data_IF_830816292404
#
_entry.id   IF_830816292404
#
_cell.length_a   1.000
_cell.length_b   1.000
_cell.length_c   1.000
_cell.angle_alpha   90.00
_cell.angle_beta   90.00
_cell.angle_gamma   90.00
#
_symmetry.space_group_name_H-M   'P 1'
#
loop_
_entity.id
_entity.type
_entity.pdbx_description
1 polymer ?
#
# COMPACT_ATOMS: atom_id res chain seq x y z
N UNK A 1 34.79 -1.25 -4.41
CA UNK A 1 33.32 -1.45 -5.13
C UNK A 1 32.58 -0.10 -4.30
N UNK A 2 31.48 0.10 -5.32
CA UNK A 2 30.83 1.23 -5.06
C UNK A 2 29.95 1.41 -3.78
N UNK A 3 29.68 1.89 -3.09
CA UNK A 3 28.91 2.37 -1.82
C UNK A 3 27.33 1.69 -2.22
N UNK A 4 26.83 0.73 -1.41
CA UNK A 4 25.80 -0.03 -2.07
C UNK A 4 24.41 1.21 -1.77
N UNK A 5 23.68 1.18 -2.63
CA UNK A 5 22.94 2.04 -3.02
C UNK A 5 21.35 1.92 -2.66
N UNK A 6 20.42 2.79 -2.42
CA UNK A 6 19.08 2.63 -1.95
C UNK A 6 18.51 3.64 -3.39
N UNK A 7 17.72 2.41 -4.04
CA UNK A 7 16.48 3.29 -5.11
C UNK A 7 15.04 3.39 -4.71
N UNK A 8 14.90 4.72 -4.52
CA UNK A 8 13.50 5.29 -4.63
C UNK A 8 12.59 5.33 -5.93
N UNK A 9 11.36 4.55 -5.69
CA UNK A 9 10.93 4.24 -6.83
C UNK A 9 9.03 4.96 -6.72
N UNK A 10 9.03 6.40 -6.86
CA UNK A 10 7.75 7.04 -6.17
C UNK A 10 7.85 7.84 -7.24
N UNK A 11 6.85 9.18 -6.98
CA UNK A 11 6.59 10.51 -8.05
C UNK A 11 7.61 11.39 -7.01
N UNK A 12 7.81 12.54 -7.85
CA UNK A 12 7.96 13.96 -7.60
C UNK A 12 7.22 14.54 -6.47
N UNK A 13 6.14 14.16 -5.88
CA UNK A 13 4.79 14.76 -5.57
C UNK A 13 4.86 14.35 -4.07
N UNK A 14 5.37 13.11 -3.62
CA UNK A 14 5.74 12.02 -2.50
C UNK A 14 6.39 12.48 -1.74
N UNK A 15 5.47 13.55 -0.71
CA UNK A 15 5.93 14.18 0.47
C UNK A 15 6.58 12.82 1.23
N UNK A 16 5.71 12.11 1.32
CA UNK A 16 5.74 10.75 2.25
C UNK A 16 7.37 10.06 2.17
N UNK A 17 8.20 9.33 0.69
CA UNK A 17 9.11 9.43 0.00
C UNK A 17 9.88 10.55 0.54
N UNK A 18 10.13 11.43 0.13
CA UNK A 18 10.67 12.89 0.82
C UNK A 18 11.42 12.64 2.21
N UNK A 19 10.54 12.14 3.12
CA UNK A 19 11.14 12.06 4.21
C UNK A 19 12.01 11.09 4.37
N UNK A 20 11.77 9.38 3.95
CA UNK A 20 12.60 8.40 4.13
C UNK A 20 14.02 9.07 3.24
N UNK A 21 14.09 9.89 1.89
CA UNK A 21 14.71 9.67 1.48
C UNK A 21 15.93 10.94 2.04
N UNK A 22 15.71 12.03 2.75
CA UNK A 22 15.97 13.34 4.13
C UNK A 22 16.80 11.83 4.81
N UNK A 23 16.16 11.39 5.91
CA UNK A 23 16.77 10.45 6.45
C UNK A 23 17.53 9.28 6.44
N UNK A 24 17.71 8.92 4.96
CA UNK A 24 18.92 8.23 4.51
C UNK A 24 20.03 8.77 4.12
N UNK A 25 19.60 10.54 3.44
CA UNK A 25 20.70 11.11 2.94
C UNK A 25 21.92 11.55 4.71
N UNK A 26 20.88 11.95 5.57
CA UNK A 26 21.26 12.09 6.82
C UNK A 26 22.08 11.18 7.08
N UNK A 27 22.25 9.47 7.05
CA UNK A 27 22.90 8.85 7.43
C UNK A 27 24.54 8.34 6.26
N UNK A 28 24.52 9.28 5.29
CA UNK A 28 25.22 9.28 4.16
C UNK A 28 24.97 8.15 3.27
N UNK A 29 23.84 7.65 3.66
CA UNK A 29 23.52 6.65 2.18
C UNK A 29 23.32 7.42 0.89
N UNK A 30 23.62 6.29 0.05
CA UNK A 30 23.66 7.06 -1.74
C UNK A 30 22.21 6.63 -1.63
N UNK A 31 21.35 7.28 -2.43
CA UNK A 31 20.20 7.61 -2.33
C UNK A 31 19.60 7.75 -3.95
N UNK A 32 19.00 7.19 -4.94
CA UNK A 32 18.81 8.07 -5.94
C UNK A 32 17.02 7.68 -6.22
N UNK A 33 16.44 8.54 -6.32
CA UNK A 33 14.51 8.81 -6.95
C UNK A 33 14.83 8.62 -8.33
N UNK A 34 13.51 7.33 -8.44
CA UNK A 34 13.36 7.58 -9.94
C UNK A 34 11.90 7.26 -10.03
N UNK A 35 11.29 8.35 -11.06
CA UNK A 35 9.83 7.84 -11.37
C UNK A 35 9.63 7.58 -12.60
N UNK A 36 9.43 6.10 -12.44
CA UNK A 36 9.07 5.53 -14.06
C UNK A 36 8.37 6.04 -14.95
N UNK A 37 7.67 6.77 -14.81
CA UNK A 37 6.61 7.50 -16.09
C UNK A 37 7.79 8.98 -16.62
N UNK A 38 9.19 9.14 -15.73
CA UNK A 38 10.05 10.17 -16.53
C UNK A 38 10.69 9.15 -17.63
N UNK A 39 10.44 8.13 -17.99
CA UNK A 39 10.81 7.59 -19.08
C UNK A 39 11.18 8.36 -20.47
N UNK A 40 12.18 8.67 -21.17
CA UNK A 40 12.21 9.64 -22.53
C UNK A 40 12.40 11.11 -22.24
N UNK A 41 12.10 11.50 -20.75
CA UNK A 41 12.19 13.02 -20.42
C UNK A 41 13.30 13.17 -19.34
N UNK A 42 12.71 12.81 -18.11
CA UNK A 42 13.97 12.44 -17.22
C UNK A 42 14.41 10.92 -17.03
N UNK A 43 14.14 10.13 -17.57
CA UNK A 43 15.17 8.88 -16.81
C UNK A 43 15.18 8.44 -18.39
N UNK A 44 16.39 7.70 -18.49
CA UNK A 44 16.90 6.80 -19.70
C UNK A 44 17.58 5.44 -19.04
N UNK A 45 17.48 4.41 -19.85
CA UNK A 45 18.02 3.70 -19.32
C UNK A 45 18.45 2.19 -20.49
N UNK A 46 19.12 1.19 -19.84
CA UNK A 46 19.99 0.53 -20.96
C UNK A 46 20.30 -0.68 -20.17
N UNK A 47 19.64 -1.54 -20.39
CA UNK A 47 19.78 -3.09 -19.24
C UNK A 47 20.07 -4.22 -20.17
N UNK A 48 21.41 -5.06 -19.99
CA UNK A 48 21.29 -6.00 -21.20
C UNK A 48 21.60 -7.30 -20.31
N UNK A 49 21.89 -8.48 -20.56
CA UNK A 49 21.71 -9.69 -20.30
C UNK A 49 22.32 -10.71 -21.33
N UNK A 50 22.76 -11.08 -20.88
CA UNK A 50 23.76 -12.26 -21.84
C UNK A 50 24.44 -13.89 -21.55
N UNK A 51 25.19 -14.62 -22.31
CA UNK A 51 25.84 -15.95 -21.80
C UNK A 51 26.50 -15.91 -20.62
N UNK A 52 26.09 -16.59 -19.44
CA UNK A 52 26.91 -16.31 -18.34
C UNK A 52 26.64 -15.15 -17.26
N UNK A 53 25.37 -14.46 -17.52
CA UNK A 53 24.77 -13.28 -16.67
C UNK A 53 24.16 -14.18 -15.47
N UNK A 54 24.19 -13.82 -14.67
CA UNK A 54 23.36 -14.73 -13.83
C UNK A 54 21.78 -13.32 -13.29
N UNK A 55 22.25 -11.84 -14.13
CA UNK A 55 20.85 -10.76 -13.70
C UNK A 55 21.65 -9.71 -14.64
N UNK A 56 20.14 -8.89 -15.22
CA UNK A 56 20.78 -8.31 -15.95
C UNK A 56 21.43 -6.84 -14.85
N UNK A 57 22.21 -6.46 -15.94
CA UNK A 57 23.51 -5.48 -15.79
C UNK A 57 23.22 -3.83 -16.85
N UNK A 58 23.45 -3.26 -16.43
CA UNK A 58 23.14 -1.74 -17.16
C UNK A 58 23.04 -0.48 -15.85
N UNK A 59 22.70 0.22 -16.45
CA UNK A 59 22.36 1.11 -15.71
C UNK A 59 21.44 2.23 -15.44
N UNK A 60 20.72 3.34 -15.07
CA UNK A 60 19.59 4.01 -15.08
C UNK A 60 20.26 5.34 -15.26
N UNK A 61 19.93 6.17 -15.84
CA UNK A 61 20.67 7.58 -16.27
C UNK A 61 19.00 8.59 -15.63
N UNK A 62 19.11 9.24 -14.67
CA UNK A 62 18.58 11.02 -14.38
C UNK A 62 18.92 12.17 -14.64
N UNK A 63 18.09 12.92 -14.60
CA UNK A 63 18.90 14.22 -14.89
C UNK A 63 19.84 14.79 -14.18
N UNK A 64 20.37 14.08 -12.51
CA UNK A 64 21.14 14.01 -11.73
C UNK A 64 22.38 13.33 -11.28
N UNK A 65 21.57 12.02 -11.42
CA UNK A 65 22.71 10.78 -11.06
C UNK A 65 22.75 9.70 -12.57
N UNK A 66 23.61 9.10 -12.51
CA UNK A 66 23.78 7.77 -12.97
C UNK A 66 23.76 6.68 -12.01
N UNK A 67 23.28 5.50 -11.85
CA UNK A 67 23.16 4.15 -11.26
C UNK A 67 23.46 2.71 -12.24
N UNK A 68 24.56 2.08 -11.72
CA UNK A 68 24.30 1.00 -12.28
C UNK A 68 23.12 -0.10 -11.80
N UNK A 69 22.78 -1.05 -12.14
CA UNK A 69 21.81 -1.79 -11.77
C UNK A 69 22.50 -2.69 -10.67
N UNK A 70 23.73 -3.28 -10.88
CA UNK A 70 24.17 -4.45 -10.00
C UNK A 70 24.22 -3.46 -8.39
N UNK A 71 24.22 -2.13 -8.16
CA UNK A 71 24.67 -1.56 -6.95
C UNK A 71 23.57 -1.43 -6.37
N UNK A 72 21.82 -1.22 -7.03
CA UNK A 72 21.19 -1.38 -5.93
C UNK A 72 21.21 -2.26 -4.94
N UNK A 73 21.48 -2.39 -3.76
CA UNK A 73 21.08 -2.96 -2.66
C UNK A 73 19.62 -2.81 -1.71
N UNK A 74 18.78 -2.32 -2.09
CA UNK A 74 17.96 -1.89 -1.09
C UNK A 74 16.58 -1.06 -2.44
N UNK A 75 14.90 -1.41 -2.96
CA UNK A 75 14.04 -0.53 -3.40
C UNK A 75 13.42 -0.16 -2.42
N UNK A 76 12.92 0.80 -2.15
CA UNK A 76 11.64 1.55 -1.42
C UNK A 76 10.70 1.94 -3.16
N UNK A 77 9.65 0.56 -3.24
CA UNK A 77 8.57 1.27 -4.32
C UNK A 77 7.44 1.52 -3.79
N UNK A 78 7.24 2.72 -3.98
CA UNK A 78 6.41 3.33 -3.14
C UNK A 78 4.87 4.19 -4.10
N UNK A 79 5.06 5.13 -4.47
CA UNK A 79 3.72 5.48 -5.52
C UNK A 79 4.33 6.63 -6.72
N UNK A 80 4.93 5.58 -7.56
CA UNK A 80 5.10 6.05 -8.94
C UNK A 80 4.29 6.73 -9.54
N UNK A 81 4.07 8.01 -10.44
CA UNK A 81 2.89 7.90 -11.22
C UNK A 81 3.20 6.91 -12.05
N UNK A 82 1.79 7.20 -12.85
CA UNK A 82 1.56 5.41 -13.78
C UNK A 82 1.96 5.65 -14.94
N UNK A 83 2.61 4.82 -15.98
CA UNK A 83 3.05 4.83 -17.51
C UNK A 83 2.84 5.69 -18.22
N UNK A 84 0.93 5.60 -18.17
CA UNK A 84 0.04 6.17 -19.10
C UNK A 84 0.10 7.97 -18.57
N UNK A 85 0.62 8.24 -17.95
CA UNK A 85 0.63 9.54 -18.05
C UNK A 85 1.39 10.31 -18.56
N UNK A 86 2.97 9.55 -18.92
CA UNK A 86 4.22 10.11 -19.53
C UNK A 86 3.19 10.14 -21.36
N UNK A 87 2.57 9.40 -21.83
CA UNK A 87 1.82 9.61 -23.03
C UNK A 87 0.57 9.84 -23.32
N UNK A 88 0.00 11.09 -22.22
CA UNK A 88 -1.38 11.67 -22.31
C UNK A 88 -1.62 12.34 -23.56
N UNK A 89 -0.32 12.74 -24.20
CA UNK A 89 -0.81 13.48 -25.68
C UNK A 89 -0.92 12.37 -26.72
N UNK A 90 -0.49 11.24 -26.92
CA UNK A 90 -0.73 10.23 -27.96
C UNK A 90 -1.92 9.66 -28.02
N UNK A 91 -2.83 9.56 -29.56
CA UNK A 91 -3.81 8.72 -29.07
C UNK A 91 -4.31 7.41 -28.50
N UNK A 92 -5.50 7.22 -27.95
CA UNK A 92 -5.66 6.11 -26.59
C UNK A 92 -5.13 4.82 -27.23
N UNK A 93 -4.96 3.98 -28.19
CA UNK A 93 -4.37 3.30 -28.88
C UNK A 93 -2.82 3.02 -28.53
N UNK A 94 -2.32 4.07 -29.31
CA UNK A 94 -0.90 4.56 -29.23
C UNK A 94 0.00 4.60 -27.32
N UNK A 95 -1.23 5.15 -26.84
CA UNK A 95 -1.03 5.73 -25.21
C UNK A 95 -0.93 4.30 -24.85
N UNK A 96 -1.51 3.25 -24.63
CA UNK A 96 -2.11 2.29 -24.13
C UNK A 96 -0.72 1.56 -24.77
N UNK A 97 -0.11 1.19 -25.88
CA UNK A 97 0.90 0.40 -26.38
C UNK A 97 2.19 0.94 -25.60
N UNK A 98 2.56 2.14 -25.96
CA UNK A 98 3.56 2.80 -25.66
C UNK A 98 3.66 2.66 -24.00
N UNK A 99 2.56 2.29 -22.76
CA UNK A 99 2.62 2.09 -21.81
C UNK A 99 2.89 1.19 -21.12
N UNK A 100 2.29 0.33 -21.61
CA UNK A 100 2.53 -1.36 -21.90
C UNK A 100 3.62 -1.71 -22.12
N UNK A 101 4.26 -0.99 -23.31
CA UNK A 101 5.92 -1.25 -23.52
C UNK A 101 6.72 -1.08 -22.38
N UNK A 102 6.64 0.35 -21.68
CA UNK A 102 7.13 1.10 -20.69
C UNK A 102 7.13 0.25 -19.55
N UNK A 103 5.88 -0.35 -19.16
CA UNK A 103 5.65 -1.21 -18.09
C UNK A 103 6.73 -2.22 -17.69
N UNK A 104 6.03 -3.16 -19.14
CA UNK A 104 6.91 -4.21 -19.14
C UNK A 104 8.77 -4.37 -19.51
N UNK A 105 9.24 -3.26 -19.89
CA UNK A 105 10.36 -3.35 -20.56
C UNK A 105 11.27 -2.87 -18.92
N UNK A 106 10.89 -1.16 -19.11
CA UNK A 106 11.58 -0.98 -17.78
C UNK A 106 10.97 -1.38 -16.37
N UNK A 107 9.41 -1.55 -16.23
CA UNK A 107 8.78 -1.69 -14.84
C UNK A 107 9.77 -3.59 -14.25
N UNK A 108 9.74 -4.33 -15.70
CA UNK A 108 10.31 -5.86 -15.72
C UNK A 108 11.98 -5.28 -15.07
N UNK A 109 12.81 -4.77 -15.84
CA UNK A 109 14.01 -4.87 -14.62
C UNK A 109 14.06 -4.17 -13.30
N UNK A 110 12.76 -3.42 -13.17
CA UNK A 110 12.89 -2.46 -11.96
C UNK A 110 12.18 -3.10 -10.94
N UNK A 111 11.58 -3.89 -11.67
CA UNK A 111 10.85 -5.32 -10.26
C UNK A 111 11.56 -6.63 -10.24
N UNK A 112 13.19 -6.79 -10.87
CA UNK A 112 14.28 -7.65 -10.85
C UNK A 112 15.28 -7.50 -10.60
N UNK A 113 15.50 -6.41 -9.82
CA UNK A 113 16.92 -6.04 -9.38
C UNK A 113 17.65 -7.13 -8.22
N UNK A 114 18.67 -7.72 -9.07
CA UNK A 114 19.34 -9.10 -7.91
C UNK A 114 19.63 -8.62 -7.39
N UNK A 115 19.18 -9.64 -5.90
CA UNK A 115 19.81 -9.40 -4.56
C UNK A 115 19.04 -8.10 -3.77
N UNK A 116 18.40 -7.17 -4.79
CA UNK A 116 17.98 -6.09 -3.67
C UNK A 116 16.86 -6.40 -2.53
N UNK A 117 17.05 -6.03 -1.47
CA UNK A 117 15.61 -5.70 -0.52
C UNK A 117 14.73 -4.96 -1.20
N UNK A 118 13.36 -5.34 -1.23
CA UNK A 118 12.13 -4.46 -1.78
C UNK A 118 11.31 -3.92 -0.17
N UNK A 119 11.16 -2.71 -0.76
CA UNK A 119 10.18 -2.29 0.41
C UNK A 119 9.07 -1.42 -0.23
N UNK A 120 7.72 -2.27 -0.80
CA UNK A 120 7.70 -3.57 -0.98
C UNK A 120 7.64 -3.86 -1.99
N UNK A 121 8.01 -5.17 -2.50
CA UNK A 121 7.83 -5.76 -3.96
C UNK A 121 6.79 -5.66 -4.59
N UNK A 122 6.43 -4.89 -5.34
CA UNK A 122 5.24 -4.27 -6.54
C UNK A 122 4.09 -5.53 -6.77
N UNK A 123 4.72 -6.53 -6.91
CA UNK A 123 3.98 -8.19 -7.25
C UNK A 123 3.20 -8.27 -6.03
N UNK A 124 4.19 -8.32 -4.60
CA UNK A 124 3.75 -8.58 -3.10
C UNK A 124 2.34 -7.71 -3.07
N UNK A 125 2.78 -6.15 -3.27
CA UNK A 125 1.59 -5.16 -2.97
C UNK A 125 0.36 -5.62 -3.98
N UNK A 126 0.32 -6.01 -4.90
CA UNK A 126 -0.92 -6.53 -6.12
C UNK A 126 -1.22 -7.63 -5.50
N UNK A 127 -0.70 -9.00 -4.60
CA UNK A 127 -1.07 -10.01 -4.37
C UNK A 127 -2.29 -9.20 -2.85
N UNK A 128 -1.50 -8.38 -2.33
CA UNK A 128 -2.06 -7.94 -1.14
C UNK A 128 -3.26 -6.80 -1.06
N UNK A 129 -3.01 -6.49 -2.03
CA UNK A 129 -4.25 -5.29 -2.41
C UNK A 129 -5.65 -5.50 -2.71
N UNK A 130 -6.12 -7.26 -2.81
CA UNK A 130 -7.38 -7.60 -2.69
C UNK A 130 -8.06 -7.95 -1.80
N UNK A 131 -9.38 -6.60 -1.28
CA UNK A 131 -9.81 -7.11 -0.21
C UNK A 131 -10.50 -8.32 0.15
N UNK A 132 -10.54 -9.43 -0.32
CA UNK A 132 -11.13 -10.60 -0.04
C UNK A 132 -10.01 -11.85 0.35
N UNK A 133 -8.85 -11.35 -0.38
CA UNK A 133 -7.99 -12.60 0.38
C UNK A 133 -7.15 -12.02 1.75
N UNK A 134 -7.30 -10.72 1.86
CA UNK A 134 -6.86 -9.70 3.20
C UNK A 134 -7.85 -10.31 4.24
N UNK A 135 -9.25 -10.02 4.13
CA UNK A 135 -9.90 -10.86 5.51
C UNK A 135 -10.00 -12.53 5.54
N UNK A 136 -9.72 -12.99 4.36
CA UNK A 136 -9.25 -14.74 4.46
C UNK A 136 -8.08 -14.91 5.12
N UNK A 137 -6.91 -14.48 4.89
CA UNK A 137 -5.27 -14.30 5.00
C UNK A 137 -6.10 -13.67 6.87
N UNK A 138 -6.33 -12.57 7.10
CA UNK A 138 -6.53 -12.08 8.90
C UNK A 138 -7.44 -12.94 9.66
N UNK A 139 -8.20 -13.88 9.19
CA UNK A 139 -9.05 -14.89 9.50
C UNK A 139 -8.36 -16.15 9.66
N UNK A 140 -7.61 -16.75 8.82
CA UNK A 140 -6.62 -17.88 9.29
C UNK A 140 -6.09 -17.53 10.01
N UNK A 141 -5.11 -16.27 10.20
CA UNK A 141 -4.58 -16.13 11.45
C UNK A 141 -4.70 -15.13 12.45
N UNK A 142 -5.89 -15.76 13.14
CA UNK A 142 -6.92 -15.34 14.02
C UNK A 142 -7.51 -14.13 14.42
N UNK A 143 -7.41 -13.39 13.53
CA UNK A 143 -7.45 -11.80 13.16
C UNK A 143 -9.00 -11.92 13.70
N UNK A 144 -10.06 -11.23 14.46
CA UNK A 144 -11.72 -10.81 14.23
C UNK A 144 -11.95 -10.04 12.88
N UNK A 145 -12.76 -10.84 11.94
CA UNK A 145 -13.14 -10.34 10.92
C UNK A 145 -14.69 -9.59 10.98
N UNK A 146 -14.78 -8.60 10.52
CA UNK A 146 -16.57 -8.73 10.22
C UNK A 146 -16.89 -9.47 8.99
N UNK A 147 -18.35 -10.37 9.73
CA UNK A 147 -19.22 -10.76 8.56
C UNK A 147 -18.91 -9.74 7.31
N UNK A 148 -18.87 -10.50 6.70
CA UNK A 148 -18.50 -10.35 4.96
C UNK A 148 -18.88 -10.81 3.60
N UNK A 149 -19.84 -10.22 2.46
CA UNK A 149 -20.28 -11.09 1.15
C UNK A 149 -19.68 -9.93 0.67
N UNK A 150 -19.32 -10.99 -0.54
CA UNK A 150 -18.89 -10.55 -1.94
C UNK A 150 -19.90 -11.09 -2.69
N UNK A 151 -20.60 -10.23 -3.39
CA UNK A 151 -21.55 -11.23 -4.06
C UNK A 151 -22.27 -9.35 -5.79
N UNK A 152 -22.60 -10.57 -7.09
CA UNK A 152 -23.25 -10.00 -7.77
C UNK A 152 -24.74 -10.39 -7.61
N UNK A 153 -25.31 -11.12 -7.08
CA UNK A 153 -26.45 -11.50 -6.86
C UNK A 153 -27.65 -10.60 -5.39
N UNK A 154 -28.67 -10.26 -5.97
CA UNK A 154 -29.98 -8.95 -5.06
C UNK A 154 -30.12 -10.28 -3.84
N UNK A 155 -30.32 -11.30 -4.11
CA UNK A 155 -30.63 -12.26 -3.00
C UNK A 155 -30.27 -12.80 -2.06
N UNK A 156 -28.51 -13.15 -2.63
CA UNK A 156 -27.97 -12.99 -1.43
C UNK A 156 -27.61 -12.05 -0.53
N UNK A 157 -27.67 -10.39 -1.13
CA UNK A 157 -27.24 -9.73 -0.41
C UNK A 157 -28.56 -9.04 0.71
N UNK A 158 -29.73 -9.44 -0.39
CA UNK A 158 -31.03 -8.96 0.65
C UNK A 158 -31.06 -9.84 2.00
N UNK A 159 -30.14 -11.42 1.55
CA UNK A 159 -30.49 -12.18 2.91
C UNK A 159 -29.19 -11.77 4.04
N UNK A 160 -28.08 -11.41 3.40
CA UNK A 160 -27.01 -11.24 3.88
C UNK A 160 -27.37 -10.21 4.91
N UNK A 161 -28.23 -9.06 4.68
CA UNK A 161 -28.69 -7.96 5.41
C UNK A 161 -29.39 -8.48 6.85
N UNK A 162 -30.38 -9.28 6.24
CA UNK A 162 -31.36 -10.19 7.29
C UNK A 162 -31.06 -10.89 8.29
N UNK A 163 -29.47 -11.05 8.18
CA UNK A 163 -28.79 -11.95 8.37
C UNK A 163 -28.16 -11.44 9.83
N UNK A 164 -27.56 -9.87 9.33
CA UNK A 164 -26.62 -9.37 10.27
C UNK A 164 -26.81 -7.92 10.20
N UNK A 165 -28.09 -7.43 10.13
CA UNK A 165 -28.29 -5.86 10.52
C UNK A 165 -27.71 -5.08 9.51
N UNK A 166 -27.89 -3.90 10.08
CA UNK A 166 -27.02 -2.73 9.56
C UNK A 166 -25.61 -3.41 8.97
N UNK A 167 -25.88 -3.21 7.42
CA UNK A 167 -24.67 -3.37 6.59
C UNK A 167 -24.28 -2.02 5.63
N UNK A 168 -23.11 -2.13 5.71
CA UNK A 168 -22.08 -1.05 4.69
C UNK A 168 -21.61 -1.67 3.71
N UNK A 169 -21.50 -1.02 2.68
CA UNK A 169 -20.66 -1.04 1.01
C UNK A 169 -19.60 -0.60 1.04
N UNK A 170 -18.92 -1.40 0.82
CA UNK A 170 -17.34 -0.46 0.44
C UNK A 170 -16.99 -0.93 -0.88
N UNK A 171 -16.20 -0.49 -1.81
CA UNK A 171 -15.44 -0.41 -3.17
C UNK A 171 -14.02 -1.12 -2.96
N UNK A 172 -13.89 -2.24 -3.64
CA UNK A 172 -12.76 -3.15 -3.44
C UNK A 172 -11.56 -2.37 -3.80
N UNK A 173 -11.59 -0.94 -4.31
CA UNK A 173 -10.54 -0.25 -5.22
C UNK A 173 -11.16 1.17 -5.83
N UNK A 174 -12.39 1.32 -5.73
CA UNK A 174 -12.82 2.14 -6.67
C UNK A 174 -12.65 3.53 -6.54
N UNK A 175 -11.75 3.85 -7.15
CA UNK A 175 -12.00 5.99 -7.54
C UNK A 175 -12.11 6.29 -8.59
N UNK A 176 -13.95 5.97 -9.08
CA UNK A 176 -14.53 6.61 -10.20
C UNK A 176 -13.99 8.07 -10.44
N UNK A 177 -14.06 8.29 -12.03
CA UNK A 177 -14.09 9.57 -12.18
C UNK A 177 -15.08 9.60 -13.11
N UNK A 178 -15.48 11.05 -12.60
CA UNK A 178 -16.62 11.65 -13.77
C UNK A 178 -16.33 12.18 -14.84
N UNK A 179 -17.52 12.27 -15.61
CA UNK A 179 -17.03 12.70 -17.23
C UNK A 179 -16.17 13.61 -17.74
N UNK A 180 -15.52 14.39 -16.42
CA UNK A 180 -14.48 15.71 -16.54
C UNK A 180 -13.61 15.11 -16.30
N UNK A 181 -13.40 13.54 -15.72
CA UNK A 181 -12.33 12.56 -15.28
C UNK A 181 -11.43 13.28 -13.85
N UNK A 182 -12.56 14.15 -13.42
CA UNK A 182 -12.03 14.44 -12.13
C UNK A 182 -12.57 12.97 -11.03
N UNK A 183 -11.24 12.76 -9.90
CA UNK A 183 -11.72 11.29 -9.02
C UNK A 183 -12.44 11.71 -8.06
N UNK A 184 -13.96 11.12 -7.96
CA UNK A 184 -14.30 10.83 -6.62
C UNK A 184 -14.42 10.12 -5.97
N UNK A 185 -14.61 9.78 -4.52
CA UNK A 185 -14.20 8.60 -3.67
C UNK A 185 -15.77 8.30 -3.17
N UNK A 186 -15.57 7.14 -3.19
CA UNK A 186 -17.01 6.26 -2.63
C UNK A 186 -16.19 5.88 -1.30
N UNK A 187 -17.52 6.31 0.04
CA UNK A 187 -16.53 6.22 1.47
C UNK A 187 -17.60 4.62 1.64
N UNK A 188 -16.74 3.98 2.44
CA UNK A 188 -17.83 3.25 3.40
C UNK A 188 -19.20 4.16 3.95
N UNK A 189 -20.26 3.09 3.20
CA UNK A 189 -21.74 4.18 3.49
C UNK A 189 -22.55 2.41 3.88
N UNK A 190 -23.39 3.24 5.20
CA UNK A 190 -24.89 2.36 5.19
C UNK A 190 -25.69 2.19 4.13
N UNK A 191 -26.23 0.69 3.69
CA UNK A 191 -27.04 0.86 2.62
C UNK A 191 -28.51 0.15 3.32
N UNK A 192 -29.41 0.74 2.36
CA UNK A 192 -30.68 0.39 2.86
C UNK A 192 -31.00 -0.82 1.87
N UNK A 193 -30.98 -2.09 2.31
CA UNK A 193 -31.62 -3.35 1.66
C UNK A 193 -32.67 -3.48 0.58
N UNK A 194 -33.79 -2.21 1.36
CA UNK A 194 -34.76 -2.30 0.24
C UNK A 194 -34.48 -1.42 -1.54
N UNK A 195 -33.28 -0.71 -1.34
CA UNK A 195 -32.72 -0.42 -2.45
C UNK A 195 -31.82 -0.95 -3.29
N UNK A 196 -31.49 -2.18 -2.60
CA UNK A 196 -30.99 -3.49 -3.74
C UNK A 196 -32.26 -4.08 -4.95
N UNK A 197 -31.67 -4.07 -6.13
CA UNK A 197 -32.02 -4.46 -7.05
C UNK A 197 -31.25 -4.79 -8.73
N UNK A 198 -31.51 -5.34 -9.69
CA UNK A 198 -30.63 -6.03 -10.83
C UNK A 198 -29.34 -5.16 -10.88
N UNK A 199 -29.24 -3.84 -10.84
CA UNK A 199 -28.21 -2.98 -11.05
C UNK A 199 -26.66 -3.76 -10.36
N UNK A 200 -27.13 -4.75 -8.82
CA UNK A 200 -26.16 -5.67 -8.64
C UNK A 200 -25.42 -6.18 -9.33
N UNK A 201 -26.16 -7.44 -10.19
CA UNK A 201 -25.87 -7.90 -11.26
C UNK A 201 -24.96 -7.88 -12.31
N UNK A 202 -24.26 -6.55 -12.57
CA UNK A 202 -23.45 -5.76 -13.22
C UNK A 202 -21.88 -6.09 -12.96
N UNK A 203 -21.85 -6.12 -11.88
CA UNK A 203 -20.71 -6.15 -11.84
C UNK A 203 -20.57 -6.89 -9.79
N UNK A 204 -18.70 -7.02 -9.13
CA UNK A 204 -19.08 -7.63 -7.43
C UNK A 204 -19.25 -6.38 -6.97
N UNK A 205 -19.89 -6.66 -5.77
CA UNK A 205 -19.99 -5.42 -4.41
C UNK A 205 -19.65 -6.29 -3.90
N UNK A 206 -19.20 -5.75 -2.48
CA UNK A 206 -18.58 -5.89 -0.97
C UNK A 206 -19.72 -5.47 0.33
N UNK A 207 -20.41 -6.52 0.41
CA UNK A 207 -20.89 -6.14 2.09
C UNK A 207 -20.50 -6.09 3.20
N UNK A 208 -20.55 -5.39 3.92
CA UNK A 208 -19.78 -6.01 5.21
C UNK A 208 -20.88 -5.72 6.46
N UNK A 209 -21.08 -5.98 7.82
CA UNK A 209 -21.41 -5.77 8.63
C UNK A 209 -21.35 -4.88 9.05
N UNK A 210 -22.13 -3.72 10.13
CA UNK A 210 -21.22 -2.79 10.79
C UNK A 210 -21.16 -3.04 12.04
N UNK A 211 -19.96 -2.72 12.71
CA UNK A 211 -19.17 -2.95 13.17
C UNK A 211 -19.46 -1.49 14.51
N UNK A 212 -20.16 -1.32 15.43
CA UNK A 212 -20.09 -0.58 16.26
C UNK A 212 -19.06 -0.53 17.11
N UNK A 213 -18.16 0.48 16.94
CA UNK A 213 -17.16 0.88 17.08
C UNK A 213 -16.90 2.11 18.39
N UNK A 214 -15.88 2.27 18.77
CA UNK A 214 -15.61 3.38 19.70
C UNK A 214 -14.61 4.15 19.15
N UNK A 215 -14.13 3.32 17.93
CA UNK A 215 -12.69 4.50 17.79
C UNK A 215 -12.31 3.49 16.73
N UNK A 216 -11.32 4.13 15.76
CA UNK A 216 -10.42 3.52 14.65
C UNK A 216 -9.07 3.19 15.12
N UNK A 217 -8.15 2.52 14.89
CA UNK A 217 -6.73 2.14 14.84
C UNK A 217 -6.16 1.90 13.80
N UNK A 218 -4.92 2.96 13.27
CA UNK A 218 -3.89 2.80 12.47
C UNK A 218 -2.82 2.11 12.78
N UNK A 219 -2.42 0.74 12.17
CA UNK A 219 -1.12 0.53 12.96
C UNK A 219 -0.39 0.32 11.68
N UNK A 220 0.98 0.93 11.44
CA UNK A 220 2.10 0.56 10.91
C UNK A 220 3.08 -0.34 11.36
N UNK A 221 3.51 -1.33 10.82
CA UNK A 221 4.85 -1.65 10.51
C UNK A 221 5.66 -2.19 9.56
N UNK A 222 6.55 -1.72 10.21
CA UNK A 222 8.09 -1.58 9.27
C UNK A 222 8.86 -2.61 9.20
N UNK A 223 8.96 -3.56 8.76
CA UNK A 223 9.97 -4.50 9.75
C UNK A 223 9.59 -5.42 10.49
N UNK A 224 10.29 -5.43 11.55
CA UNK A 224 9.71 -6.33 13.11
C UNK A 224 9.11 -4.82 14.12
N UNK A 225 9.40 -3.80 13.72
CA UNK A 225 8.99 -2.24 14.38
C UNK A 225 7.24 -2.00 14.08
N UNK A 226 6.45 -2.21 15.02
CA UNK A 226 5.00 -1.56 15.22
C UNK A 226 4.89 -0.50 15.70
N UNK A 227 3.89 0.77 15.30
CA UNK A 227 3.93 1.83 15.71
C UNK A 227 2.03 1.84 15.54
N UNK A 228 1.35 2.01 16.60
CA UNK A 228 -0.05 2.16 16.24
C UNK A 228 -0.81 3.81 16.97
N UNK A 229 -1.74 4.14 16.42
CA UNK A 229 -2.18 5.31 16.70
C UNK A 229 -3.51 5.00 16.77
N UNK A 230 -4.44 5.30 17.86
CA UNK A 230 -5.84 5.27 17.52
C UNK A 230 -6.08 6.74 16.98
N UNK A 231 -7.84 6.22 16.72
CA UNK A 231 -8.11 7.72 15.52
C UNK A 231 -9.25 7.78 16.31
N UNK A 232 -9.96 8.95 16.54
CA UNK A 232 -11.26 9.02 16.83
C UNK A 232 -11.62 10.60 16.13
N UNK A 233 -12.77 10.39 15.51
CA UNK A 233 -13.52 11.28 14.95
C UNK A 233 -14.24 12.05 15.55
N UNK A 234 -14.59 13.40 15.85
CA UNK A 234 -14.86 13.98 17.16
C UNK A 234 -16.90 13.98 16.78
N UNK A 235 -17.22 13.54 15.11
CA UNK A 235 -18.46 13.59 15.27
C UNK A 235 -19.02 11.80 14.63
N UNK A 236 -17.97 11.10 15.39
CA UNK A 236 -18.39 9.68 15.06
C UNK A 236 -18.87 9.28 13.89
N UNK A 237 -18.31 9.62 12.92
CA UNK A 237 -18.17 9.43 11.40
C UNK A 237 -17.49 8.00 11.18
N UNK A 238 -18.32 6.92 10.19
CA UNK A 238 -18.46 5.82 10.26
C UNK A 238 -17.21 5.51 9.71
N UNK A 239 -16.47 6.29 8.69
CA UNK A 239 -15.29 6.53 7.96
C UNK A 239 -14.65 7.49 8.38
N UNK A 240 -13.52 7.46 9.04
CA UNK A 240 -13.03 9.20 9.74
C UNK A 240 -12.10 9.81 8.81
N UNK A 241 -12.41 9.10 7.58
CA UNK A 241 -11.58 9.56 6.29
C UNK A 241 -12.21 10.43 5.76
N UNK A 242 -13.40 10.56 6.08
CA UNK A 242 -14.68 11.85 5.24
C UNK A 242 -14.82 13.05 6.20
N UNK A 243 -14.57 13.09 6.93
CA UNK A 243 -14.43 14.49 8.15
C UNK A 243 -13.23 15.23 7.80
N UNK A 244 -13.06 16.78 8.61
CA UNK A 244 -11.84 17.69 9.11
C UNK A 244 -10.77 16.48 9.92
N UNK A 245 -9.96 16.74 8.55
CA UNK A 245 -8.57 15.55 8.97
C UNK A 245 -7.47 16.48 10.60
N UNK A 246 -8.20 17.96 10.31
CA UNK A 246 -7.22 18.78 11.23
C UNK A 246 -8.23 18.63 12.40
N UNK A 247 -9.62 17.99 12.58
CA UNK A 247 -9.90 17.53 13.88
C UNK A 247 -10.02 16.33 14.12
N UNK A 248 -8.84 15.49 13.44
CA UNK A 248 -8.77 14.38 14.22
C UNK A 248 -7.84 14.15 15.39
N UNK A 249 -8.39 13.52 16.42
CA UNK A 249 -7.60 13.08 17.73
C UNK A 249 -6.40 11.80 17.24
N UNK A 250 -5.55 11.79 17.94
CA UNK A 250 -4.48 10.74 17.72
C UNK A 250 -4.07 10.08 19.71
N UNK A 251 -3.86 9.51 19.88
CA UNK A 251 -3.62 8.62 20.56
C UNK A 251 -2.77 7.67 20.38
N UNK A 252 -1.64 7.20 21.09
CA UNK A 252 -1.15 5.66 21.14
C UNK A 252 -1.73 5.40 21.80
N UNK A 253 -1.34 3.97 20.82
CA UNK A 253 -2.20 2.82 21.47
C UNK A 253 -1.28 1.41 21.84
N UNK A 254 -1.26 0.85 22.77
CA UNK A 254 -0.48 -0.53 22.76
C UNK A 254 -1.11 -1.77 21.71
N UNK A 255 -0.49 -2.22 20.84
CA UNK A 255 -0.65 -3.29 20.29
C UNK A 255 -0.57 -4.64 21.17
N UNK A 256 -1.76 -5.68 21.14
CA UNK A 256 -2.03 -6.93 22.31
C UNK A 256 -0.57 -8.00 21.26
N UNK A 257 -0.24 -8.69 22.21
CA UNK A 257 1.20 -9.23 21.42
C UNK A 257 0.54 -10.37 20.60
N UNK A 258 -0.39 -10.98 21.07
CA UNK A 258 -1.70 -11.83 19.65
C UNK A 258 -1.63 -11.01 18.29
N UNK A 259 -2.23 -9.82 18.46
CA UNK A 259 -2.26 -8.91 17.38
C UNK A 259 -1.30 -8.47 16.93
N UNK A 260 0.18 -8.23 16.77
CA UNK A 260 1.43 -8.20 16.61
C UNK A 260 1.65 -9.22 16.06
N UNK A 261 1.99 -10.07 16.52
CA UNK A 261 2.57 -11.55 16.27
C UNK A 261 1.67 -12.09 14.82
N UNK A 262 0.01 -11.70 14.48
CA UNK A 262 -0.41 -12.06 13.57
C UNK A 262 -0.20 -11.11 12.70
N UNK A 263 0.21 -9.74 12.35
CA UNK A 263 0.76 -8.60 11.88
C UNK A 263 2.14 -9.20 10.92
N UNK A 264 2.53 -9.43 11.83
CA UNK A 264 3.95 -10.00 11.32
C UNK A 264 3.77 -11.07 10.40
N UNK A 265 3.09 -12.53 10.53
CA UNK A 265 2.50 -13.20 10.13
C UNK A 265 1.81 -13.05 8.91
N UNK A 266 0.88 -12.30 9.28
CA UNK A 266 0.06 -11.40 7.86
C UNK A 266 1.04 -11.19 6.69
N UNK A 267 1.81 -10.17 7.14
CA UNK A 267 3.25 -9.42 6.21
C UNK A 267 4.01 -10.66 5.40
N UNK A 268 4.29 -11.68 6.38
CA UNK A 268 4.93 -12.65 5.81
C UNK A 268 4.19 -13.63 4.71
N UNK A 269 3.28 -13.65 5.34
CA UNK A 269 2.03 -14.41 4.13
C UNK A 269 2.05 -13.72 2.70
N UNK A 270 1.91 -12.38 2.66
CA UNK A 270 2.23 -11.77 1.13
C UNK A 270 3.27 -11.40 0.79
N UNK A 271 4.05 -11.58 1.67
CA UNK A 271 6.02 -11.07 0.92
C UNK A 271 6.13 -9.84 1.30
N UNK A 272 5.16 -9.22 2.16
CA UNK A 272 4.78 -7.78 2.62
C UNK A 272 6.47 -7.79 3.86
N UNK A 273 7.09 -6.59 3.56
CA UNK A 273 8.05 -6.05 4.61
C UNK A 273 7.45 -4.68 5.35
N UNK A 274 6.58 -4.01 4.86
CA UNK A 274 5.82 -3.15 5.51
C UNK A 274 4.22 -2.95 4.69
N UNK A 275 3.04 -2.50 5.97
CA UNK A 275 1.71 -2.45 5.95
C UNK A 275 1.36 -1.48 6.94
N UNK A 276 -0.16 -0.90 6.65
CA UNK A 276 -0.80 -0.07 7.23
C UNK A 276 -1.72 -0.68 7.58
N UNK A 277 -1.98 -1.15 8.54
CA UNK A 277 -3.33 -2.10 8.56
C UNK A 277 -4.56 -0.73 9.94
N UNK A 278 -5.70 -1.40 9.52
CA UNK A 278 -6.85 -0.42 9.71
C UNK A 278 -7.70 -1.53 10.37
N UNK A 279 -7.75 -1.23 11.97
CA UNK A 279 -8.43 -1.70 12.54
C UNK A 279 -9.90 -1.01 13.23
N UNK A 280 -11.17 -1.35 13.67
CA UNK A 280 -11.89 -0.85 14.74
C UNK A 280 -11.70 -1.59 15.89
N UNK A 281 -11.97 -0.58 16.86
CA UNK A 281 -12.22 -1.06 18.18
C UNK A 281 -13.27 -0.74 18.93
N UNK A 282 -13.99 -2.10 19.25
CA UNK A 282 -15.14 -2.79 19.94
C UNK A 282 -14.99 -2.22 21.65
N UNK A 283 -13.53 -2.32 22.22
CA UNK A 283 -13.91 -2.16 23.21
C UNK A 283 -12.17 -1.36 23.82
N UNK A 284 -12.09 -1.01 25.02
CA UNK A 284 -11.04 -0.52 25.26
C UNK A 284 -9.37 -0.97 24.47
N UNK A 285 -9.07 -1.54 23.72
CA UNK A 285 -8.13 -2.24 23.35
C UNK A 285 -7.01 -2.87 24.11
N UNK A 286 -7.29 -3.52 25.06
CA UNK A 286 -6.73 -4.04 25.76
C UNK A 286 -6.68 -5.63 25.12
N UNK A 287 -7.76 -6.02 25.01
CA UNK A 287 -7.80 -7.65 24.29
C UNK A 287 -7.74 -7.73 23.06
N UNK A 288 -7.14 -8.46 22.24
CA UNK A 288 -6.94 -8.81 21.01
C UNK A 288 -8.56 -9.08 20.44
N UNK A 289 -9.43 -9.33 20.94
CA UNK A 289 -11.16 -9.99 20.57
C UNK A 289 -11.49 -8.24 20.76
N UNK A 290 -10.92 -7.16 21.14
CA UNK A 290 -11.76 -5.60 20.60
C UNK A 290 -11.18 -5.18 19.14
N UNK A 291 -9.96 -5.71 18.89
CA UNK A 291 -9.63 -5.84 17.25
C UNK A 291 -10.55 -6.07 16.56
N UNK A 292 -10.79 -5.16 15.76
CA UNK A 292 -12.00 -5.66 14.25
C UNK A 292 -10.69 -5.42 13.44
N UNK A 293 -9.93 -6.57 12.65
CA UNK A 293 -9.50 -6.21 11.31
C UNK A 293 -10.14 -5.24 10.09
N UNK A 294 -10.07 -4.86 9.53
CA UNK A 294 -10.55 -4.00 8.45
C UNK A 294 -10.47 -3.91 7.13
N UNK A 295 -8.58 -3.53 7.18
CA UNK A 295 -7.98 -3.60 5.69
C UNK A 295 -6.16 -3.55 6.07
N UNK A 296 -5.44 -4.18 5.46
CA UNK A 296 -4.29 -3.85 4.81
C UNK A 296 -3.77 -2.69 3.79
N UNK A 297 -2.84 -1.75 3.80
CA UNK A 297 -3.00 -1.07 3.12
C UNK A 297 -0.86 -1.10 2.63
N UNK A 298 -0.76 -2.05 1.68
CA UNK A 298 0.74 -2.36 1.27
C UNK A 298 1.38 -1.49 0.79
N UNK A 299 0.98 -0.29 0.70
CA UNK A 299 1.73 1.34 0.15
C UNK A 299 0.94 1.86 1.01
N UNK A 300 0.31 2.23 2.25
CA UNK A 300 -0.25 2.78 2.78
C UNK A 300 0.35 4.21 2.71
N UNK A 301 -0.64 5.21 3.21
CA UNK A 301 0.38 6.44 3.68
C UNK A 301 0.17 6.16 5.48
N UNK A 302 1.45 6.95 6.16
CA UNK A 302 1.93 7.05 6.97
C UNK A 302 2.58 8.68 7.67
N UNK A 303 2.59 9.02 6.61
CA UNK A 303 3.54 10.47 6.89
C UNK A 303 2.51 11.71 7.08
N UNK A 304 1.00 11.57 7.70
CA UNK A 304 0.58 12.50 8.37
C UNK A 304 0.63 11.68 10.10
N UNK A 305 1.05 11.10 10.34
CA UNK A 305 0.59 10.13 11.52
C UNK A 305 1.58 10.85 12.56
N UNK A 306 1.27 11.24 13.74
CA UNK A 306 1.99 11.91 14.78
C UNK A 306 3.39 11.42 14.90
N UNK A 307 3.17 9.50 14.99
CA UNK A 307 4.75 9.33 15.27
C UNK A 307 5.40 8.86 13.89
N UNK A 308 5.10 9.83 12.82
CA UNK A 308 5.89 9.82 11.16
C UNK A 308 7.15 9.46 11.29
N UNK A 309 7.85 10.68 12.51
CA UNK A 309 9.53 10.60 12.60
C UNK A 309 10.20 9.13 13.17
N UNK A 310 9.64 8.30 13.81
CA UNK A 310 9.97 7.20 14.18
C UNK A 310 9.47 6.08 13.00
N UNK A 311 9.10 6.33 12.40
CA UNK A 311 8.02 5.16 10.83
C UNK A 311 9.15 6.07 10.19
N UNK A 312 9.70 6.77 9.71
CA UNK A 312 10.66 7.27 8.91
C UNK A 312 12.27 6.37 9.67
N UNK A 313 13.02 6.53 10.64
CA UNK A 313 13.43 5.81 11.10
C UNK A 313 13.73 4.55 10.71
N UNK A 314 12.20 3.81 11.05
CA UNK A 314 12.55 2.34 10.61
C UNK A 314 12.50 2.46 8.96
N UNK A 315 12.17 2.70 8.43
CA UNK A 315 12.63 2.85 7.01
C UNK A 315 13.80 2.87 6.89
N UNK A 316 14.27 3.86 7.26
CA UNK A 316 15.72 4.59 6.72
C UNK A 316 16.68 3.37 7.69
N UNK A 317 16.43 2.92 8.54
CA UNK A 317 16.87 1.56 8.97
C UNK A 317 16.75 0.21 8.04
N UNK A 318 15.68 -0.25 7.78
CA UNK A 318 15.76 -1.36 7.21
C UNK A 318 16.23 -1.41 5.74
N UNK A 319 16.44 0.22 5.24
CA UNK A 319 17.04 0.16 3.74
C UNK A 319 18.46 0.45 4.53
N UNK A 320 18.74 1.04 4.60
CA UNK A 320 20.38 0.86 4.81
C UNK A 320 21.07 -0.28 5.62
N UNK A 321 20.45 -1.42 6.51
CA UNK A 321 21.03 -2.34 6.70
C UNK A 321 21.23 -3.29 5.58
N UNK A 322 19.83 -3.45 4.77
CA UNK A 322 20.15 -4.37 3.50
C UNK A 322 21.34 -4.24 2.99
N UNK A 323 22.19 -2.94 3.13
CA UNK A 323 23.55 -2.58 2.44
C UNK A 323 24.23 -3.22 3.04
N UNK A 324 24.67 -3.48 4.21
CA UNK A 324 25.68 -3.90 4.82
C UNK A 324 25.30 -5.62 5.13
N UNK A 325 24.12 -6.43 4.29
CA UNK A 325 24.74 -7.69 4.56
C UNK A 325 24.84 -8.55 3.03
N UNK A 326 25.05 -7.82 2.22
CA UNK A 326 25.12 -8.33 0.38
C UNK A 326 26.70 -9.09 0.36
N UNK A 327 27.38 -9.17 1.38
CA UNK A 327 28.83 -9.97 1.26
C UNK A 327 28.40 -11.42 1.61
N UNK A 328 27.58 -11.95 1.75
CA UNK A 328 27.08 -13.13 2.27
C UNK A 328 25.97 -13.88 2.45
N UNK A 329 25.76 -14.61 0.75
CA UNK A 329 24.87 -15.68 0.38
C UNK A 329 25.12 -16.59 -0.76
#
# INVERSE_FOLDING_TARGET
MAAPLVLVITSLEDVTGDRVIAALNEREMPVVRVDPADIGTGLAFGARIGAGALAWGGRLRTASREVELGEVAAVYYRRPTPYSARYGNLPAQQRDFAAAEARHGLGGILNHLHGALYVNHPSAVTAADFKPAQLQQAALLGLTVPPTLVTNDVEHARKFAADHGPVIYKTFRGLPRDEDGHIGAIWAQRVDPETFDDCLAVTAHLFQAEILKIGDVRVTVVGRRVFAQQIAAPDGALDWRRGNWDALLHAPIAVPAAIEAALHSYLSAFGLVFGCFDFALTGDGDAAEDWVFIECNPNGQWGWLPDAGDITTAFADILSTSTEGGGAR
#
